data_IF_566097034266
#
_entry.id   IF_566097034266
#
_cell.length_a   1.000
_cell.length_b   1.000
_cell.length_c   1.000
_cell.angle_alpha   90.00
_cell.angle_beta   90.00
_cell.angle_gamma   90.00
#
_symmetry.space_group_name_H-M   'P 1'
#
loop_
_entity.id
_entity.type
_entity.pdbx_description
1 polymer ?
#
# COMPACT_ATOMS: atom_id res chain seq x y z
N UNK A 1 1.20 6.69 6.74
CA UNK A 1 0.66 5.38 6.57
C UNK A 1 -0.83 5.46 6.18
N UNK A 2 -0.89 4.80 5.21
CA UNK A 2 -2.31 5.14 4.24
C UNK A 2 -3.30 5.70 4.56
N UNK A 3 -3.93 5.17 4.91
CA UNK A 3 -5.16 5.63 5.88
C UNK A 3 -5.14 7.02 6.07
N UNK A 4 -4.09 7.48 7.02
CA UNK A 4 -3.69 8.92 7.14
C UNK A 4 -3.59 9.66 5.51
N UNK A 5 -3.09 9.19 5.14
CA UNK A 5 -3.09 9.52 3.55
C UNK A 5 -4.45 10.16 2.78
N UNK A 6 -5.13 8.97 3.06
CA UNK A 6 -6.70 8.94 2.26
C UNK A 6 -7.86 10.27 3.23
N UNK A 7 -7.19 10.22 4.33
CA UNK A 7 -7.78 10.98 5.30
C UNK A 7 -7.52 12.62 4.94
N UNK A 8 -6.51 12.87 4.95
CA UNK A 8 -5.89 14.02 4.27
C UNK A 8 -5.81 14.93 3.01
N UNK A 9 -6.28 13.45 1.86
CA UNK A 9 -6.70 13.99 0.91
C UNK A 9 -7.85 14.14 1.14
N UNK A 10 -8.75 13.46 1.60
CA UNK A 10 -10.15 13.84 1.75
C UNK A 10 -10.73 15.04 2.91
N UNK A 11 -9.85 15.54 2.89
CA UNK A 11 -9.98 16.80 3.84
C UNK A 11 -11.11 16.92 5.17
N UNK A 12 -11.36 18.25 5.24
CA UNK A 12 -12.08 18.43 6.78
C UNK A 12 -13.38 18.18 6.67
N UNK A 13 -13.98 18.10 5.24
CA UNK A 13 -14.98 18.15 5.24
C UNK A 13 -15.59 16.29 5.06
N UNK A 14 -15.27 15.56 6.08
CA UNK A 14 -15.08 14.00 5.39
C UNK A 14 -16.28 12.93 5.44
N UNK A 15 -16.65 12.65 4.30
CA UNK A 15 -17.77 11.57 4.10
C UNK A 15 -17.41 10.21 3.94
N UNK A 16 -17.53 9.07 3.67
CA UNK A 16 -17.60 7.78 3.51
C UNK A 16 -16.93 7.73 2.19
N UNK A 17 -17.65 8.53 0.89
CA UNK A 17 -17.95 8.77 -0.51
C UNK A 17 -16.24 9.51 -0.74
N UNK A 18 -16.12 10.54 0.00
CA UNK A 18 -15.10 11.31 -0.48
C UNK A 18 -13.54 10.78 0.27
N UNK A 19 -13.66 9.91 1.88
CA UNK A 19 -12.70 8.83 1.89
C UNK A 19 -12.44 7.83 0.43
N UNK A 20 -13.28 7.84 -0.20
CA UNK A 20 -13.23 6.32 -0.97
C UNK A 20 -12.36 7.12 -2.55
N UNK A 21 -13.24 7.86 -2.89
CA UNK A 21 -12.81 8.87 -3.77
C UNK A 21 -11.21 9.50 -3.53
N UNK A 22 -11.18 9.86 -2.47
CA UNK A 22 -9.54 10.26 -1.98
C UNK A 22 -8.16 8.93 -1.81
N UNK A 23 -8.84 7.69 -1.40
CA UNK A 23 -8.38 6.52 -1.81
C UNK A 23 -7.87 6.07 -3.06
N UNK A 24 -9.03 5.98 -3.76
CA UNK A 24 -8.87 5.87 -5.37
C UNK A 24 -7.77 6.68 -6.09
N UNK A 25 -8.04 7.56 -5.57
CA UNK A 25 -6.92 8.78 -6.63
C UNK A 25 -5.62 8.74 -5.89
N UNK A 26 -4.82 8.18 -5.01
CA UNK A 26 -3.45 7.30 -4.33
C UNK A 26 -3.17 6.80 -6.00
N UNK A 27 -2.00 7.47 -6.21
CA UNK A 27 -1.27 6.79 -7.19
C UNK A 27 0.02 6.78 -6.94
N UNK A 28 1.42 5.92 -6.66
CA UNK A 28 2.98 5.50 -6.62
C UNK A 28 3.10 6.21 -5.10
N UNK A 29 2.70 6.04 -4.51
CA UNK A 29 2.05 6.83 -3.14
C UNK A 29 3.85 5.80 -2.30
N UNK A 30 4.60 6.40 -1.92
CA UNK A 30 5.68 5.45 -1.18
C UNK A 30 5.72 5.60 0.37
N UNK A 31 5.46 4.25 0.65
CA UNK A 31 5.12 3.60 1.92
C UNK A 31 6.66 3.86 3.04
N UNK A 32 7.56 4.27 2.50
CA UNK A 32 9.29 4.14 3.16
C UNK A 32 9.75 3.38 2.82
N UNK A 33 9.42 2.25 2.19
CA UNK A 33 9.95 1.15 1.82
C UNK A 33 9.56 -0.09 2.18
N UNK A 34 8.22 -0.22 3.26
CA UNK A 34 7.34 -1.34 3.71
C UNK A 34 6.85 -2.04 2.61
N UNK A 35 5.82 -1.29 1.82
CA UNK A 35 5.50 -2.10 1.00
C UNK A 35 6.04 -1.23 -1.11
N UNK A 36 5.79 -2.10 -1.97
CA UNK A 36 6.34 -1.24 -3.01
C UNK A 36 5.02 -0.29 -3.41
N UNK A 37 5.28 0.80 -4.64
CA UNK A 37 4.73 2.13 -4.55
C UNK A 37 3.27 1.26 -4.63
N UNK A 38 1.90 2.20 -3.96
CA UNK A 38 1.06 1.59 -3.55
C UNK A 38 -0.04 2.66 -4.60
N UNK A 39 -0.82 2.19 -5.44
CA UNK A 39 -1.52 2.92 -6.14
C UNK A 39 -3.03 2.07 -6.49
N UNK A 40 -4.42 2.72 -6.28
CA UNK A 40 -5.49 2.29 -6.14
C UNK A 40 -6.37 2.70 -7.24
N UNK A 41 -7.13 2.71 -7.55
CA UNK A 41 -8.22 2.86 -8.96
C UNK A 41 -9.46 2.22 -8.39
N UNK A 42 -11.02 2.71 -8.62
CA UNK A 42 -12.18 2.20 -9.06
C UNK A 42 -12.24 0.27 -9.17
N UNK A 43 -11.67 -0.07 -9.89
CA UNK A 43 -11.40 -1.10 -10.04
C UNK A 43 -10.33 -1.92 -9.16
N UNK A 44 -9.44 -1.63 -8.99
CA UNK A 44 -8.05 -2.29 -8.19
C UNK A 44 -7.99 -1.86 -6.76
N UNK A 45 -8.58 -2.43 -5.86
CA UNK A 45 -8.16 -1.95 -4.43
C UNK A 45 -7.18 -2.68 -3.98
N UNK A 46 -6.14 -3.35 -4.86
CA UNK A 46 -5.00 -4.15 -4.34
C UNK A 46 -3.86 -3.34 -4.39
N UNK A 47 -3.46 -2.93 -2.62
CA UNK A 47 -2.31 -2.26 -2.40
C UNK A 47 -0.76 -2.80 -3.09
N UNK A 48 -0.71 -4.31 -2.79
CA UNK A 48 0.70 -4.91 -2.74
C UNK A 48 0.43 -5.84 -3.85
N UNK A 49 0.93 -5.51 -4.89
CA UNK A 49 1.11 -6.11 -5.70
C UNK A 49 2.53 -7.52 -5.79
N UNK A 50 3.58 -7.13 -5.40
CA UNK A 50 5.00 -7.78 -5.13
C UNK A 50 4.94 -8.12 -3.62
N UNK A 51 5.01 -9.69 -3.92
CA UNK A 51 5.63 -10.30 -2.34
C UNK A 51 7.01 -10.75 -2.14
N UNK A 52 8.08 -11.18 -0.98
CA UNK A 52 9.57 -11.53 -1.06
C UNK A 52 8.94 -12.57 -0.32
N UNK A 53 9.70 -13.59 -1.10
CA UNK A 53 10.03 -15.00 0.11
C UNK A 53 10.89 -14.86 1.07
N UNK A 54 11.14 -15.20 2.08
CA UNK A 54 11.84 -15.51 3.40
C UNK A 54 11.98 -17.23 4.08
N UNK A 55 13.25 -16.96 4.11
CA UNK A 55 13.50 -17.89 5.52
C UNK A 55 14.01 -17.80 6.80
N UNK A 56 12.99 -18.56 7.66
CA UNK A 56 13.66 -18.41 8.92
C UNK A 56 14.85 -19.16 9.57
N UNK A 57 15.78 -18.05 9.73
CA UNK A 57 17.42 -18.72 10.45
C UNK A 57 17.41 -18.27 11.32
N UNK A 58 17.78 -18.64 12.57
CA UNK A 58 18.42 -18.40 14.17
C UNK A 58 17.26 -17.69 14.83
N UNK A 59 15.93 -17.64 14.03
CA UNK A 59 14.69 -17.00 14.93
C UNK A 59 14.07 -15.92 13.65
N UNK A 60 15.12 -15.66 13.33
CA UNK A 60 14.98 -14.10 12.18
C UNK A 60 14.47 -14.62 10.37
N UNK A 61 13.45 -13.72 10.54
CA UNK A 61 13.03 -13.77 8.80
C UNK A 61 14.42 -13.52 8.08
N UNK A 62 14.79 -13.83 6.95
CA UNK A 62 16.07 -13.56 6.16
C UNK A 62 15.25 -13.79 4.34
N UNK A 63 15.09 -12.42 4.07
CA UNK A 63 15.08 -12.51 2.69
C UNK A 63 15.93 -13.52 1.80
N UNK A 64 14.89 -14.27 0.99
CA UNK A 64 15.37 -15.33 0.28
C UNK A 64 15.48 -14.95 -1.59
N UNK A 65 14.46 -13.57 -1.77
CA UNK A 65 14.72 -13.23 -2.94
C UNK A 65 14.37 -11.94 -2.94
N UNK A 66 14.59 -10.94 -3.86
CA UNK A 66 13.85 -10.07 -4.00
C UNK A 66 12.26 -9.19 -4.55
N UNK A 67 11.81 -8.66 -4.47
CA UNK A 67 10.39 -8.34 -5.05
C UNK A 67 10.07 -9.75 -5.99
N UNK A 68 9.11 -10.25 -5.73
CA UNK A 68 8.56 -11.17 -7.07
C UNK A 68 7.24 -10.13 -7.20
N UNK A 69 6.72 -10.34 -8.43
CA UNK A 69 5.61 -9.68 -9.22
C UNK A 69 5.09 -10.98 -9.57
N UNK A 70 3.37 -11.29 -9.53
CA UNK A 70 2.84 -12.14 -10.47
C UNK A 70 2.87 -11.85 -11.99
#
# INVERSE_FOLDING_TARGET
MLVVEGLERAGRNLTRDGFLEAMESIKDWDSGGILPPVSFSAENHHAQRAGVICELKDGKFVPLTDWLEP
#
